data_IF_291361214934
#
_entry.id   IF_291361214934
#
_cell.length_a   1.000
_cell.length_b   1.000
_cell.length_c   1.000
_cell.angle_alpha   90.00
_cell.angle_beta   90.00
_cell.angle_gamma   90.00
#
_symmetry.space_group_name_H-M   'P 1'
#
loop_
_entity.id
_entity.type
_entity.pdbx_description
1 polymer ?
#
# COMPACT_ATOMS: atom_id res chain seq x y z
N UNK A 1 -24.10 6.73 -1.41
CA UNK A 1 -23.64 6.28 0.09
C UNK A 1 -21.96 6.77 -0.45
N UNK A 2 -21.66 7.88 0.22
CA UNK A 2 -20.45 8.71 0.64
C UNK A 2 -19.61 7.99 1.01
N UNK A 3 -18.44 7.66 -0.38
CA UNK A 3 -16.88 7.04 0.20
C UNK A 3 -16.37 7.49 1.28
N UNK A 4 -16.56 8.13 2.00
CA UNK A 4 -15.72 8.55 3.02
C UNK A 4 -16.22 7.56 4.39
N UNK A 5 -17.51 6.81 3.91
CA UNK A 5 -18.23 6.15 5.10
C UNK A 5 -17.42 5.07 5.11
N UNK A 6 -16.74 4.44 3.96
CA UNK A 6 -16.19 2.82 3.41
C UNK A 6 -14.30 3.11 3.49
N UNK A 7 -14.07 4.24 4.45
CA UNK A 7 -12.48 4.58 4.61
C UNK A 7 -12.27 3.34 5.62
N UNK A 8 -11.16 2.37 5.46
CA UNK A 8 -10.92 1.25 6.65
C UNK A 8 -11.82 0.03 6.29
N UNK A 9 -12.99 0.09 5.67
CA UNK A 9 -13.94 -0.66 5.22
C UNK A 9 -13.26 -2.03 4.50
N UNK A 10 -13.20 -3.06 4.65
CA UNK A 10 -12.31 -3.89 3.41
C UNK A 10 -13.41 -4.32 2.90
N UNK A 11 -13.02 -4.44 1.40
CA UNK A 11 -14.22 -4.21 -0.37
C UNK A 11 -13.60 -5.12 -0.39
N UNK A 12 -14.03 -5.66 -1.99
CA UNK A 12 -13.63 -7.42 -2.54
C UNK A 12 -14.20 -6.27 -3.75
N UNK A 13 -13.00 -6.64 -4.79
CA UNK A 13 -13.36 -6.11 -6.44
C UNK A 13 -12.86 -6.97 -7.18
N UNK A 14 -13.60 -7.25 -8.58
CA UNK A 14 -13.20 -8.00 -9.69
C UNK A 14 -12.60 -7.16 -10.82
N UNK A 15 -11.54 -7.46 -11.62
CA UNK A 15 -10.38 -7.09 -12.92
C UNK A 15 -9.19 -7.32 -12.60
N UNK A 16 -8.82 -6.81 -13.59
CA UNK A 16 -7.32 -6.60 -14.17
C UNK A 16 -6.36 -5.34 -13.95
N UNK A 17 -5.29 -5.27 -13.75
CA UNK A 17 -4.55 -4.20 -13.86
C UNK A 17 -4.18 -3.92 -15.15
N UNK A 18 -4.37 -2.45 -15.10
CA UNK A 18 -3.31 -1.73 -16.34
C UNK A 18 -2.09 -1.90 -16.08
N UNK A 19 -1.19 -2.04 -16.54
CA UNK A 19 0.36 -2.17 -16.19
C UNK A 19 0.93 -1.31 -16.83
N UNK A 20 0.32 -0.43 -17.42
CA UNK A 20 1.03 0.90 -18.47
C UNK A 20 1.40 2.39 -17.67
N UNK A 21 0.78 2.47 -16.53
CA UNK A 21 0.16 3.89 -16.03
C UNK A 21 0.93 3.63 -14.29
N UNK A 22 2.00 2.65 -13.91
CA UNK A 22 2.24 2.74 -12.57
C UNK A 22 2.69 4.05 -12.18
N UNK A 23 2.29 4.12 -10.77
CA UNK A 23 3.13 4.86 -9.90
C UNK A 23 3.80 4.90 -8.79
N UNK A 24 4.94 5.27 -8.42
CA UNK A 24 5.56 4.83 -7.78
C UNK A 24 5.81 5.59 -6.20
N UNK A 25 5.12 5.46 -5.11
CA UNK A 25 5.39 5.94 -3.84
C UNK A 25 6.31 5.87 -2.83
N UNK A 26 7.39 6.72 -2.86
CA UNK A 26 8.84 6.70 -2.49
C UNK A 26 8.77 7.40 -1.48
N UNK A 27 9.84 7.41 -0.76
CA UNK A 27 10.28 6.38 0.33
C UNK A 27 9.35 5.57 1.20
N UNK A 28 9.68 4.22 0.83
CA UNK A 28 8.85 3.69 1.96
C UNK A 28 9.90 2.19 2.43
N UNK A 29 10.05 2.20 3.38
CA UNK A 29 10.55 0.63 4.26
C UNK A 29 9.51 -0.47 4.34
N UNK A 30 10.63 -1.55 3.80
CA UNK A 30 9.75 -2.91 3.98
C UNK A 30 9.38 -3.21 5.35
N UNK A 31 8.18 -3.73 5.74
CA UNK A 31 7.41 -3.98 7.07
C UNK A 31 8.29 -5.83 6.56
N UNK A 32 8.68 -5.87 8.17
CA UNK A 32 9.31 -7.25 8.73
C UNK A 32 8.86 -7.54 10.03
N UNK A 33 7.93 -8.03 10.19
CA UNK A 33 7.15 -8.27 11.67
C UNK A 33 8.49 -8.61 12.66
N UNK A 34 9.45 -9.55 12.13
CA UNK A 34 10.22 -10.41 13.22
C UNK A 34 11.15 -8.96 13.07
N UNK A 35 11.40 -8.63 12.19
CA UNK A 35 12.35 -7.62 12.19
C UNK A 35 12.06 -6.10 12.58
N UNK A 36 10.88 -5.50 12.64
CA UNK A 36 10.51 -4.64 13.65
C UNK A 36 10.51 -5.31 14.80
N UNK A 37 9.76 -6.05 15.78
CA UNK A 37 9.78 -6.70 17.01
C UNK A 37 11.08 -6.63 16.99
N UNK A 38 12.17 -7.22 16.98
CA UNK A 38 13.72 -6.95 17.57
C UNK A 38 14.01 -5.66 17.19
N UNK A 39 14.07 -4.76 15.81
CA UNK A 39 14.34 -3.20 16.40
C UNK A 39 13.52 -2.08 16.95
N UNK A 40 12.46 -2.81 17.76
CA UNK A 40 11.84 -1.65 18.32
C UNK A 40 12.09 -0.97 19.00
N UNK A 41 12.49 0.27 19.57
CA UNK A 41 13.02 1.53 20.12
C UNK A 41 14.04 1.27 19.60
N UNK A 42 14.77 0.95 18.35
CA UNK A 42 16.26 1.78 18.07
C UNK A 42 16.12 3.25 17.02
N UNK A 43 16.39 4.09 17.00
CA UNK A 43 16.21 5.13 16.68
C UNK A 43 16.90 5.48 14.67
N UNK A 44 17.39 4.57 14.62
CA UNK A 44 17.84 3.92 13.22
C UNK A 44 17.08 2.80 12.41
N UNK A 45 15.99 3.54 11.05
CA UNK A 45 15.93 2.63 10.31
C UNK A 45 16.77 1.62 9.46
N UNK A 46 16.25 0.78 9.21
CA UNK A 46 17.53 0.08 7.69
C UNK A 46 17.72 0.96 6.77
N UNK A 47 18.83 0.64 6.51
CA UNK A 47 19.11 1.72 4.90
C UNK A 47 18.10 1.02 3.54
N UNK A 48 17.55 -0.01 4.18
CA UNK A 48 16.47 -0.89 2.59
C UNK A 48 15.04 -0.16 2.70
N UNK A 49 15.10 0.89 1.31
CA UNK A 49 14.11 1.16 0.72
C UNK A 49 13.60 1.22 -0.51
N UNK A 50 12.20 1.61 -0.69
CA UNK A 50 11.75 0.93 -2.32
C UNK A 50 10.67 1.72 -2.43
N UNK A 51 9.78 1.52 -3.13
CA UNK A 51 8.48 2.23 -3.60
C UNK A 51 7.24 1.24 -3.01
N UNK A 52 6.24 1.82 -2.59
CA UNK A 52 5.11 1.32 -2.79
C UNK A 52 4.49 1.73 -4.34
N UNK A 53 4.08 0.27 -5.14
CA UNK A 53 3.52 0.25 -6.47
C UNK A 53 1.95 0.14 -6.32
N UNK A 54 1.65 1.64 -7.26
CA UNK A 54 0.49 1.82 -7.09
C UNK A 54 0.00 1.92 -8.72
N UNK A 55 -1.02 1.25 -8.80
CA UNK A 55 -1.73 0.60 -10.70
C UNK A 55 -2.91 1.39 -10.54
N UNK A 56 -3.85 2.00 -11.62
CA UNK A 56 -5.02 1.38 -12.47
C UNK A 56 -5.39 0.19 -12.10
N UNK A 57 -6.25 0.05 -12.01
CA UNK A 57 -7.34 -1.43 -11.69
C UNK A 57 -8.41 -1.18 -12.45
N UNK A 58 -9.26 -1.99 -13.57
CA UNK A 58 -10.11 -2.21 -13.89
C UNK A 58 -11.53 -2.86 -13.62
N UNK A 59 -12.22 -2.51 -12.74
CA UNK A 59 -13.47 -3.06 -12.33
C UNK A 59 -14.13 -3.17 -12.89
N UNK A 60 -14.18 -4.96 -13.63
CA UNK A 60 -15.08 -5.43 -14.73
C UNK A 60 -16.59 -5.51 -14.00
N UNK A 61 -16.99 -5.51 -12.80
CA UNK A 61 -18.21 -5.22 -12.19
C UNK A 61 -18.66 -3.89 -12.47
N UNK A 62 -18.15 -3.02 -11.96
CA UNK A 62 -18.42 -1.51 -11.82
C UNK A 62 -18.56 -0.92 -13.16
N UNK A 63 -17.73 -1.45 -14.48
CA UNK A 63 -17.21 -1.00 -15.34
C UNK A 63 -15.89 0.26 -15.11
N UNK A 64 -15.44 1.03 -13.52
CA UNK A 64 -14.51 2.12 -13.81
C UNK A 64 -13.41 1.46 -13.47
N UNK A 65 -12.40 2.65 -13.67
CA UNK A 65 -10.75 2.23 -13.47
C UNK A 65 -10.44 2.94 -11.61
N UNK A 66 -10.09 2.23 -11.11
CA UNK A 66 -9.50 2.57 -9.39
C UNK A 66 -7.86 2.43 -9.37
N UNK A 67 -7.74 3.15 -8.22
CA UNK A 67 -6.23 3.32 -7.68
C UNK A 67 -6.23 1.79 -6.68
N UNK A 68 -4.93 1.27 -7.04
CA UNK A 68 -4.71 0.25 -6.16
C UNK A 68 -3.45 -0.01 -5.77
N UNK A 69 -2.79 0.42 -4.71
CA UNK A 69 -1.16 0.05 -3.42
C UNK A 69 -1.32 -1.71 -3.73
N UNK A 70 -0.53 -2.28 -4.84
CA UNK A 70 0.01 -3.40 -4.67
C UNK A 70 1.10 -3.65 -4.06
N UNK A 71 1.76 -2.94 -3.35
CA UNK A 71 2.28 -2.66 -2.75
C UNK A 71 4.22 -2.54 -2.33
N UNK A 72 4.80 -3.06 -1.43
CA UNK A 72 6.12 -2.57 -1.18
C UNK A 72 7.26 -3.60 -2.37
N UNK A 73 7.64 -2.49 -3.75
CA UNK A 73 8.75 -3.43 -4.08
C UNK A 73 10.35 -2.81 -4.08
N UNK A 74 11.15 -4.17 -3.59
CA UNK A 74 12.79 -3.67 -3.37
C UNK A 74 13.34 -2.33 -4.76
N UNK A 75 14.01 -2.14 -4.10
CA UNK A 75 14.78 -0.65 -5.29
C UNK A 75 15.41 -1.48 -6.46
N UNK A 76 16.03 -2.60 -6.21
CA UNK A 76 16.49 -3.49 -7.31
C UNK A 76 15.56 -4.35 -8.30
N UNK A 77 14.35 -4.38 -7.80
CA UNK A 77 13.20 -4.65 -8.74
C UNK A 77 11.99 -3.59 -8.93
N UNK A 78 12.21 -1.79 -9.25
CA UNK A 78 11.52 -1.03 -9.41
C UNK A 78 11.10 -1.15 -10.64
N UNK A 79 11.88 -1.83 -11.62
CA UNK A 79 11.56 -1.85 -13.35
C UNK A 79 10.28 -3.27 -13.16
N UNK A 80 9.03 -2.95 -14.06
CA UNK A 80 8.18 -3.52 -14.30
C UNK A 80 8.75 -4.66 -14.95
N UNK A 81 9.65 -5.21 -15.62
CA UNK A 81 10.48 -6.28 -16.21
C UNK A 81 10.70 -7.26 -15.55
N UNK A 82 11.90 -6.37 -14.49
CA UNK A 82 12.14 -7.51 -13.21
C UNK A 82 11.54 -8.30 -12.51
N UNK A 83 10.00 -8.02 -12.54
CA UNK A 83 8.55 -8.88 -11.61
C UNK A 83 7.56 -9.32 -12.41
N UNK A 84 7.81 -9.93 -13.22
CA UNK A 84 6.95 -10.93 -14.12
C UNK A 84 5.98 -11.57 -13.43
N UNK A 85 6.40 -12.40 -11.93
CA UNK A 85 5.35 -12.70 -11.50
C UNK A 85 4.11 -11.95 -10.89
N UNK A 86 4.44 -10.85 -10.93
CA UNK A 86 3.50 -9.55 -10.08
C UNK A 86 3.01 -8.70 -11.15
N UNK A 87 3.43 -8.37 -12.43
CA UNK A 87 2.19 -8.45 -13.71
C UNK A 87 1.27 -9.58 -14.19
N UNK A 88 -0.09 -9.72 -13.69
CA UNK A 88 -0.85 -10.40 -13.31
C UNK A 88 -2.06 -9.65 -14.99
N UNK A 89 -1.95 -10.56 -16.10
CA UNK A 89 -2.88 -9.77 -17.32
C UNK A 89 -4.38 -10.21 -16.93
N UNK A 90 -4.72 -11.26 -16.37
CA UNK A 90 -5.98 -11.97 -16.02
C UNK A 90 -6.50 -11.13 -14.86
N UNK A 91 -7.94 -11.17 -15.06
CA UNK A 91 -8.79 -10.45 -14.27
C UNK A 91 -8.75 -12.01 -12.80
N UNK A 92 -8.55 -11.20 -11.79
CA UNK A 92 -8.45 -11.30 -10.09
C UNK A 92 -9.50 -11.18 -10.03
N UNK A 93 -9.73 -12.02 -8.74
CA UNK A 93 -10.40 -11.02 -6.87
C UNK A 93 -9.09 -10.85 -5.93
N UNK A 94 -9.62 -9.10 -6.59
CA UNK A 94 -8.68 -8.26 -5.35
C UNK A 94 -9.56 -7.84 -3.99
N UNK A 95 -8.86 -8.35 -2.98
CA UNK A 95 -9.69 -7.90 -1.60
C UNK A 95 -8.77 -6.89 -1.29
N UNK A 96 -9.09 -5.68 -0.39
CA UNK A 96 -8.16 -4.71 0.01
C UNK A 96 -9.03 -3.99 1.03
N UNK A 97 -8.22 -2.49 1.70
CA UNK A 97 -9.21 -1.93 2.71
C UNK A 97 -8.94 -0.12 1.86
N UNK A 98 -10.22 0.23 1.91
CA UNK A 98 -10.43 1.24 1.12
C UNK A 98 -9.52 2.46 1.92
N UNK A 99 -8.77 3.42 0.97
CA UNK A 99 -7.91 4.51 1.74
C UNK A 99 -8.47 5.77 1.16
N UNK A 100 -8.65 7.18 2.04
CA UNK A 100 -8.95 8.19 1.57
C UNK A 100 -7.32 9.18 1.15
N UNK A 101 -7.65 10.32 0.60
CA UNK A 101 -6.59 11.06 0.33
C UNK A 101 -5.72 11.76 1.22
N UNK A 102 -4.20 11.88 1.37
CA UNK A 102 -3.19 11.72 2.45
C UNK A 102 -3.25 13.46 2.57
N UNK A 103 -3.36 14.34 3.37
CA UNK A 103 -2.90 15.27 3.41
C UNK A 103 -1.52 15.21 4.29
N UNK A 104 -1.15 16.59 2.87
CA UNK A 104 0.58 16.76 2.93
C UNK A 104 1.01 16.93 4.14
N UNK A 105 1.41 16.46 4.87
CA UNK A 105 2.54 16.51 6.54
C UNK A 105 3.48 17.92 6.05
N UNK A 106 3.71 18.41 7.04
CA UNK A 106 4.77 19.29 6.94
C UNK A 106 6.24 18.87 7.28
N UNK A 107 7.16 19.58 6.23
CA UNK A 107 8.37 18.80 5.85
C UNK A 107 8.82 17.51 4.69
N UNK A 108 7.14 16.85 4.35
CA UNK A 108 7.05 16.09 3.25
C UNK A 108 7.35 16.73 1.82
N UNK A 109 8.14 16.84 0.93
CA UNK A 109 8.53 17.08 -0.28
C UNK A 109 6.94 17.38 -1.11
N UNK A 110 6.87 18.04 -2.28
CA UNK A 110 5.63 17.58 -3.12
C UNK A 110 5.81 16.34 -3.69
N UNK A 111 5.01 15.75 -4.23
CA UNK A 111 4.68 15.21 -5.25
C UNK A 111 5.59 15.48 -7.01
N UNK A 112 6.34 14.61 -6.89
CA UNK A 112 6.59 14.95 -8.67
C UNK A 112 6.31 14.14 -9.63
N UNK A 113 5.27 14.62 -10.41
CA UNK A 113 4.20 13.61 -11.57
C UNK A 113 5.45 13.43 -12.86
N UNK A 114 5.86 14.35 -12.90
CA UNK A 114 7.40 14.66 -14.40
C UNK A 114 8.19 12.83 -13.93
N UNK A 115 8.77 12.86 -13.00
CA UNK A 115 9.57 11.76 -12.90
C UNK A 115 8.93 10.63 -12.13
N UNK A 116 7.57 10.72 -11.89
CA UNK A 116 6.80 9.31 -11.31
C UNK A 116 7.50 9.22 -9.63
N UNK A 117 7.39 10.47 -9.27
CA UNK A 117 8.03 9.89 -7.56
C UNK A 117 7.06 10.76 -6.97
N UNK A 118 6.07 10.20 -5.95
CA UNK A 118 5.34 10.03 -4.96
C UNK A 118 5.39 10.30 -3.77
N UNK A 119 5.27 10.95 -2.89
CA UNK A 119 5.40 11.46 -1.16
C UNK A 119 4.57 11.00 0.06
N UNK A 120 3.32 11.20 -1.00
CA UNK A 120 1.76 10.91 -0.38
C UNK A 120 0.88 11.21 -1.34
N UNK A 121 -0.13 10.11 -0.78
CA UNK A 121 -1.37 10.06 -1.79
C UNK A 121 -2.43 10.64 -1.87
N UNK A 122 -2.20 11.73 -3.05
CA UNK A 122 -2.68 12.56 -3.66
C UNK A 122 -3.13 11.86 -4.81
N UNK A 123 -5.09 11.84 -4.64
CA UNK A 123 -5.96 11.20 -5.23
C UNK A 123 -6.50 11.83 -6.53
N UNK A 124 -6.97 13.11 -6.02
CA UNK A 124 -6.75 14.04 -7.62
C UNK A 124 -6.05 14.12 -8.43
N UNK A 125 -4.67 14.16 -8.00
CA UNK A 125 -3.67 14.14 -8.95
C UNK A 125 -3.11 13.17 -9.54
N UNK A 126 -3.00 12.26 -8.73
CA UNK A 126 -2.86 10.52 -9.01
C UNK A 126 -4.15 10.30 -10.04
N UNK A 127 -5.16 10.49 -10.44
CA UNK A 127 -6.45 10.30 -10.94
C UNK A 127 -6.21 10.82 -12.18
N UNK A 128 -6.14 12.56 -11.82
CA UNK A 128 -5.75 13.15 -13.74
C UNK A 128 -4.41 12.82 -14.04
N UNK A 129 -3.45 12.10 -13.64
CA UNK A 129 -2.50 11.68 -14.31
C UNK A 129 -3.04 10.25 -14.90
N UNK A 130 -3.70 9.24 -14.17
CA UNK A 130 -4.27 8.28 -14.56
C UNK A 130 -5.24 7.88 -15.62
N UNK A 131 -5.88 8.71 -15.47
CA UNK A 131 -7.50 8.69 -16.21
C UNK A 131 -8.63 7.84 -15.46
N UNK A 132 -8.51 7.70 -14.06
CA UNK A 132 -9.35 7.02 -13.23
C UNK A 132 -9.94 7.14 -12.21
N UNK A 133 -11.04 6.90 -11.66
CA UNK A 133 -11.85 7.49 -10.70
C UNK A 133 -11.20 7.54 -9.30
N UNK A 134 -11.22 8.45 -8.42
CA UNK A 134 -10.37 8.53 -6.93
C UNK A 134 -11.47 7.77 -5.59
N UNK A 135 -10.71 7.09 -6.06
CA UNK A 135 -10.82 5.26 -5.27
C UNK A 135 -9.66 4.96 -5.15
N UNK A 136 -9.97 4.51 -3.83
CA UNK A 136 -7.86 3.77 -3.60
C UNK A 136 -8.08 2.60 -2.85
N UNK A 137 -7.54 1.49 -3.43
CA UNK A 137 -7.63 0.14 -2.71
C UNK A 137 -6.63 -0.18 -1.96
N UNK A 138 -6.07 -0.47 -0.60
CA UNK A 138 -4.56 -1.04 -0.59
C UNK A 138 -4.92 -2.45 -0.08
N UNK A 139 -4.17 -2.94 -1.17
CA UNK A 139 -4.27 -4.84 -1.76
C UNK A 139 -4.10 -5.39 -0.26
N UNK A 140 -4.92 -6.36 0.41
CA UNK A 140 -4.46 -7.24 1.43
C UNK A 140 -3.49 -8.25 1.16
N UNK A 141 -2.80 -8.58 2.06
CA UNK A 141 -1.95 -9.73 2.08
C UNK A 141 -3.21 -11.24 1.39
N UNK A 142 -4.01 -11.50 1.79
CA UNK A 142 -5.10 -12.90 1.29
C UNK A 142 -5.77 -12.44 0.08
N UNK A 143 -5.40 -11.26 -0.94
CA UNK A 143 -5.68 -11.31 -2.07
C UNK A 143 -5.00 -11.77 -2.92
N UNK A 144 -5.70 -12.55 -4.15
CA UNK A 144 -5.46 -13.93 -4.96
C UNK A 144 -4.15 -13.23 -6.25
N UNK A 145 -3.53 -11.89 -5.50
CA UNK A 145 -2.44 -11.26 -6.34
C UNK A 145 -1.10 -11.96 -6.31
N UNK A 146 -0.99 -12.34 -7.19
CA UNK A 146 0.70 -13.31 -6.71
C UNK A 146 1.73 -11.75 -6.29
N UNK A 147 2.61 -12.17 -6.04
CA UNK A 147 3.77 -10.69 -5.49
C UNK A 147 2.67 -9.52 -5.14
N UNK A 148 1.68 -9.34 -4.25
CA UNK A 148 1.43 -8.37 -3.78
C UNK A 148 1.51 -8.18 -2.03
N UNK A 149 1.29 -7.06 -1.41
CA UNK A 149 1.52 -7.24 -0.33
C UNK A 149 1.92 -7.98 0.91
N UNK A 150 3.03 -8.78 0.97
CA UNK A 150 3.29 -9.66 2.09
C UNK A 150 3.32 -9.44 3.48
N UNK A 151 3.52 -7.50 3.48
CA UNK A 151 3.66 -7.70 4.49
C UNK A 151 2.92 -6.59 5.89
N UNK A 152 1.45 -6.20 5.69
CA UNK A 152 0.38 -5.31 6.12
C UNK A 152 0.00 -5.49 7.52
N UNK A 153 0.60 -6.38 8.40
CA UNK A 153 -0.48 -6.57 9.47
C UNK A 153 0.67 -7.02 10.75
N UNK A 154 1.95 -6.36 11.16
CA UNK A 154 2.69 -6.54 12.33
C UNK A 154 2.63 -5.28 12.96
N UNK A 155 2.13 -3.98 12.31
CA UNK A 155 2.24 -3.37 13.54
C UNK A 155 1.24 -3.32 14.53
N UNK A 156 0.14 -3.93 14.40
CA UNK A 156 -0.64 -4.43 15.15
C UNK A 156 -1.16 -5.64 16.32
N UNK A 157 -0.13 -6.39 16.17
CA UNK A 157 0.15 -7.56 17.04
C UNK A 157 1.50 -7.01 17.61
N UNK A 158 2.15 -6.60 17.47
CA UNK A 158 3.36 -5.72 18.10
C UNK A 158 2.99 -5.11 18.69
N UNK A 159 1.97 -4.03 18.94
CA UNK A 159 1.62 -2.98 19.48
C UNK A 159 1.00 -3.33 20.61
N UNK A 160 -0.31 -4.17 20.57
CA UNK A 160 -0.93 -5.33 21.51
C UNK A 160 -0.11 -5.68 22.37
N UNK A 161 0.74 -6.77 21.68
CA UNK A 161 1.95 -7.84 22.73
C UNK A 161 2.57 -6.56 23.52
N UNK A 162 3.16 -5.35 23.05
CA UNK A 162 3.84 -4.82 24.15
C UNK A 162 3.41 -3.76 25.21
N UNK A 163 1.67 -3.68 24.94
CA UNK A 163 0.96 -3.31 25.42
C UNK A 163 0.85 -4.21 26.99
N UNK A 164 0.71 -5.34 26.81
CA UNK A 164 0.42 -6.55 27.82
C UNK A 164 1.26 -7.11 27.99
N UNK A 165 2.94 -7.36 27.35
CA UNK A 165 3.66 -7.52 28.23
C UNK A 165 4.31 -5.96 29.02
N UNK A 166 4.33 -4.44 29.15
CA UNK A 166 4.23 -3.99 29.67
C UNK A 166 3.62 -3.15 30.80
N UNK A 167 2.53 -3.62 30.42
CA UNK A 167 1.34 -3.38 31.80
C UNK A 167 0.89 -4.19 32.25
N UNK A 168 0.23 -5.41 31.25
CA UNK A 168 -0.53 -6.24 32.32
C UNK A 168 0.14 -7.29 33.06
N UNK A 169 1.25 -7.80 32.72
CA UNK A 169 2.63 -8.77 33.26
C UNK A 169 2.88 -8.03 34.44
N UNK A 170 3.11 -6.58 34.40
CA UNK A 170 3.43 -5.94 35.51
C UNK A 170 2.39 -6.01 37.13
N UNK A 171 1.43 -6.15 36.57
CA UNK A 171 0.07 -5.79 37.64
C UNK A 171 -0.26 -7.57 38.81
N UNK A 172 0.87 -8.50 37.95
CA UNK A 172 0.25 -10.06 38.34
C UNK A 172 1.65 -9.77 39.68
N UNK A 173 1.68 -9.24 40.42
CA UNK A 173 2.61 -9.31 41.81
C UNK A 173 1.70 -8.92 43.08
#
# INVERSE_FOLDING_TARGET
MEIKQLEYRRVKVRGHFDHSKELNVLPRSPVDPEREAGEAGKISTSGESGPNVIKPFYCTDLGITILVNRGYVPKDKIRPETRIKGQVTENVDLVGVMRLTEQRKPFVPPNNVETNRWHYRDLEAMAKVTGVEEIFIDAVLDSTIPGGNEHMYGLCAATSYMWYAKFIKRIAL
#
